data_IF_612112489912
#
_entry.id   IF_612112489912
#
_cell.length_a   1.000
_cell.length_b   1.000
_cell.length_c   1.000
_cell.angle_alpha   90.00
_cell.angle_beta   90.00
_cell.angle_gamma   90.00
#
_symmetry.space_group_name_H-M   'P 1'
#
loop_
_entity.id
_entity.type
_entity.pdbx_description
1 polymer ?
#
# COMPACT_ATOMS: atom_id res chain seq x y z
N UNK A 1 -9.18 0.30 -21.82
CA UNK A 1 -7.90 0.39 -20.96
C UNK A 1 -6.81 0.69 -21.51
N UNK A 2 -5.99 1.65 -20.85
CA UNK A 2 -4.52 2.02 -21.82
C UNK A 2 -3.94 0.84 -21.44
N UNK A 3 -2.67 0.98 -22.28
CA UNK A 3 -1.67 -0.02 -21.92
C UNK A 3 -0.41 0.36 -21.16
N UNK A 4 -0.17 -0.39 -19.73
CA UNK A 4 0.34 0.13 -18.45
C UNK A 4 1.61 0.76 -18.63
N UNK A 5 2.78 0.08 -20.00
CA UNK A 5 3.39 0.85 -20.73
C UNK A 5 3.65 2.23 -21.62
N UNK A 6 1.94 2.27 -21.37
CA UNK A 6 1.53 3.04 -22.88
C UNK A 6 2.90 5.00 -22.92
N UNK A 7 3.45 5.29 -21.82
CA UNK A 7 4.18 6.21 -21.45
C UNK A 7 5.37 6.20 -22.04
N UNK A 8 6.10 4.86 -21.74
CA UNK A 8 7.46 3.97 -22.06
C UNK A 8 7.15 3.81 -23.89
N UNK A 9 8.34 4.94 -24.38
CA UNK A 9 8.37 5.09 -25.97
C UNK A 9 9.59 4.90 -26.34
N UNK A 10 10.69 4.23 -25.68
CA UNK A 10 11.75 3.97 -25.84
C UNK A 10 12.00 2.52 -24.91
N UNK A 11 12.75 1.82 -25.88
CA UNK A 11 13.51 0.26 -25.28
C UNK A 11 14.48 0.38 -24.29
N UNK A 12 14.14 0.48 -22.75
CA UNK A 12 15.59 0.67 -22.04
C UNK A 12 16.45 -0.22 -21.79
N UNK A 13 17.00 -1.04 -22.92
CA UNK A 13 18.01 -1.77 -23.59
C UNK A 13 19.23 -0.65 -24.37
N UNK A 14 18.56 -0.35 -25.43
CA UNK A 14 19.13 -0.10 -26.61
C UNK A 14 18.65 1.38 -26.79
N UNK A 15 17.56 2.30 -25.98
CA UNK A 15 17.22 3.24 -26.63
C UNK A 15 16.02 3.59 -27.66
N UNK A 16 15.87 2.50 -28.51
CA UNK A 16 15.68 2.56 -29.61
C UNK A 16 13.75 2.93 -29.23
N UNK A 17 13.42 3.70 -30.54
CA UNK A 17 11.81 4.00 -30.45
C UNK A 17 10.94 2.88 -30.91
N UNK A 18 11.55 2.04 -31.53
CA UNK A 18 10.63 0.45 -32.41
C UNK A 18 10.22 -0.64 -30.97
N UNK A 19 9.71 -0.09 -30.06
CA UNK A 19 9.62 -0.75 -28.76
C UNK A 19 7.95 -0.70 -28.48
N UNK A 20 7.50 -1.62 -29.30
CA UNK A 20 5.95 -1.64 -29.32
C UNK A 20 5.32 -2.80 -28.48
N UNK A 21 4.14 -2.51 -28.34
CA UNK A 21 3.01 -3.60 -27.54
C UNK A 21 3.08 -4.73 -27.49
N UNK A 22 3.37 -5.65 -27.04
CA UNK A 22 3.64 -7.41 -27.49
C UNK A 22 2.41 -8.08 -26.64
N UNK A 23 2.04 -7.81 -25.01
CA UNK A 23 0.70 -8.49 -25.05
C UNK A 23 -0.11 -7.30 -24.11
N UNK A 24 -0.60 -7.63 -23.50
CA UNK A 24 -1.62 -6.63 -21.95
C UNK A 24 -0.84 -6.20 -21.09
N UNK A 25 0.47 -6.28 -20.85
CA UNK A 25 1.41 -6.05 -19.89
C UNK A 25 3.00 -6.09 -20.33
N UNK A 26 2.72 -6.49 -21.20
CA UNK A 26 4.31 -6.21 -21.82
C UNK A 26 4.75 -5.62 -22.98
N UNK A 27 6.13 -4.53 -23.19
CA UNK A 27 6.37 -4.21 -24.78
C UNK A 27 7.77 -5.17 -24.94
N UNK A 28 8.06 -5.08 -25.91
CA UNK A 28 8.90 -6.00 -26.83
C UNK A 28 9.76 -4.74 -28.08
N UNK A 29 10.93 -4.85 -28.10
CA UNK A 29 11.94 -3.95 -28.93
C UNK A 29 11.99 -4.78 -29.89
N UNK A 30 11.73 -4.38 -31.26
CA UNK A 30 11.87 -4.88 -32.14
C UNK A 30 13.22 -4.90 -33.05
N UNK A 31 14.09 -4.16 -32.39
CA UNK A 31 15.47 -3.85 -32.85
C UNK A 31 16.65 -4.66 -32.15
N UNK A 32 16.16 -5.12 -30.60
CA UNK A 32 17.44 -5.76 -29.86
C UNK A 32 16.56 -6.67 -29.24
N UNK A 33 15.10 -7.26 -29.28
CA UNK A 33 15.08 -8.00 -28.89
C UNK A 33 14.13 -8.09 -27.56
N UNK A 34 14.59 -7.14 -26.69
CA UNK A 34 14.56 -6.74 -25.49
C UNK A 34 12.43 -6.86 -25.07
N UNK A 35 12.39 -7.50 -24.00
CA UNK A 35 10.82 -7.42 -23.53
C UNK A 35 10.58 -7.43 -22.38
N UNK A 36 10.10 -5.81 -21.85
CA UNK A 36 9.77 -5.90 -20.55
C UNK A 36 8.53 -5.89 -20.05
N UNK A 37 8.34 -6.18 -18.94
CA UNK A 37 7.23 -7.12 -18.79
C UNK A 37 6.88 -5.77 -17.27
N UNK A 38 5.66 -5.73 -17.20
CA UNK A 38 4.90 -4.70 -16.10
C UNK A 38 4.55 -5.72 -15.23
N UNK A 39 4.85 -5.50 -13.91
CA UNK A 39 4.31 -6.21 -12.97
C UNK A 39 3.42 -5.25 -11.81
N UNK A 40 2.46 -5.88 -11.13
CA UNK A 40 2.06 -5.24 -10.01
C UNK A 40 3.63 -5.15 -8.43
N UNK A 41 3.70 -3.57 -8.24
CA UNK A 41 4.40 -3.77 -6.94
C UNK A 41 3.80 -4.16 -5.63
N UNK A 42 4.57 -4.61 -4.85
CA UNK A 42 4.02 -5.26 -3.65
C UNK A 42 3.93 -3.94 -2.54
N UNK A 43 2.85 -3.74 -2.02
CA UNK A 43 2.71 -2.90 -0.59
C UNK A 43 2.04 -4.01 0.14
N UNK A 44 2.44 -3.11 1.88
CA UNK A 44 2.25 -3.56 3.24
C UNK A 44 1.01 -2.40 3.51
N UNK A 45 0.04 -2.87 4.59
CA UNK A 45 -0.65 -2.89 5.43
C UNK A 45 -0.95 -3.10 6.39
N UNK A 46 -0.77 -2.48 7.89
CA UNK A 46 -0.84 -2.51 9.03
C UNK A 46 -1.86 -2.24 9.72
N UNK A 47 -2.81 -3.23 10.11
CA UNK A 47 -4.02 -3.10 11.16
C UNK A 47 -3.48 -3.14 12.63
N UNK A 48 -3.34 -2.38 13.26
CA UNK A 48 -2.92 -2.70 14.56
C UNK A 48 -4.11 -1.98 16.18
N UNK A 49 -4.27 -2.88 16.40
CA UNK A 49 -5.51 -2.73 17.34
C UNK A 49 -4.84 -2.74 18.48
N UNK A 50 -5.10 -1.62 19.40
CA UNK A 50 -4.88 -1.14 21.17
C UNK A 50 -6.00 -2.54 21.74
N UNK A 51 -5.60 -2.36 23.62
CA UNK A 51 -6.28 -3.01 24.16
C UNK A 51 -8.12 -2.98 24.36
N UNK A 52 -7.90 -2.11 24.37
CA UNK A 52 -9.92 -1.37 23.80
C UNK A 52 -10.48 -2.05 22.79
N UNK A 53 -9.74 -2.05 21.28
CA UNK A 53 -9.47 -2.84 20.19
C UNK A 53 -10.02 -1.48 19.02
N UNK A 54 -9.48 -0.75 19.22
CA UNK A 54 -9.16 0.69 18.40
C UNK A 54 -8.44 0.40 17.31
N UNK A 55 -8.64 1.03 16.23
CA UNK A 55 -7.34 0.52 15.29
C UNK A 55 -6.96 2.16 15.03
N UNK A 56 -5.36 1.62 14.81
CA UNK A 56 -4.57 3.24 14.59
C UNK A 56 -4.85 3.05 13.26
N UNK A 57 -5.09 4.44 12.73
CA UNK A 57 -5.32 5.23 12.00
C UNK A 57 -4.10 6.43 11.78
N UNK A 58 -3.89 6.24 10.47
CA UNK A 58 -2.68 7.48 10.12
C UNK A 58 -3.54 8.54 9.52
N UNK A 59 -3.28 9.81 9.32
CA UNK A 59 -2.94 10.90 8.50
C UNK A 59 -2.51 11.29 7.67
N UNK A 60 -2.40 11.45 6.50
CA UNK A 60 -1.59 11.57 4.72
C UNK A 60 -1.24 12.87 4.80
N UNK A 61 0.28 13.23 5.05
CA UNK A 61 0.82 14.11 4.69
C UNK A 61 1.06 15.28 3.38
N UNK A 62 1.10 13.66 2.59
CA UNK A 62 1.61 13.84 1.33
C UNK A 62 0.22 13.76 0.34
N UNK A 63 0.40 13.83 -0.89
CA UNK A 63 -0.36 13.48 -2.12
C UNK A 63 0.13 12.03 -2.58
N UNK A 64 -0.71 10.92 -3.28
CA UNK A 64 -2.14 10.93 -3.49
C UNK A 64 -3.01 10.88 -2.12
N UNK A 65 -4.52 11.54 -2.28
CA UNK A 65 -5.30 11.96 -1.08
C UNK A 65 -4.35 12.46 0.20
N UNK A 66 -3.98 13.67 0.23
CA UNK A 66 -3.27 14.39 1.61
C UNK A 66 -4.40 14.37 2.30
N UNK A 67 -4.34 14.58 3.25
CA UNK A 67 -5.41 14.53 4.74
C UNK A 67 -6.65 13.65 4.96
N UNK A 68 -6.49 12.86 3.92
CA UNK A 68 -7.32 11.74 4.40
C UNK A 68 -7.15 10.44 5.69
N UNK A 69 -7.87 9.90 5.75
CA UNK A 69 -7.35 8.68 6.83
C UNK A 69 -6.41 7.67 5.88
N UNK A 70 -5.56 7.15 6.33
CA UNK A 70 -4.98 5.59 6.00
C UNK A 70 -4.51 5.02 7.10
N UNK A 71 -3.95 3.80 6.48
CA UNK A 71 -3.23 2.65 7.29
C UNK A 71 -2.08 2.35 7.45
N UNK A 72 -0.60 2.92 8.49
CA UNK A 72 0.83 2.68 8.32
C UNK A 72 1.00 1.65 7.28
N UNK A 73 1.92 1.84 6.66
CA UNK A 73 2.32 0.83 5.30
C UNK A 73 2.72 1.94 4.36
N UNK A 74 3.65 1.10 3.57
CA UNK A 74 3.92 1.73 2.43
C UNK A 74 4.37 0.42 1.61
N UNK A 75 5.88 0.29 0.23
CA UNK A 75 5.94 -0.39 -0.90
C UNK A 75 6.95 -0.89 0.13
N UNK A 76 6.93 -2.26 -0.22
CA UNK A 76 7.82 -3.46 -0.33
C UNK A 76 9.42 -2.94 -0.98
N UNK A 77 10.38 -2.99 -0.10
CA UNK A 77 11.76 -2.64 -0.40
C UNK A 77 12.50 -4.14 -1.82
N UNK A 78 13.37 -3.65 -2.39
CA UNK A 78 13.89 -4.85 -2.97
C UNK A 78 14.86 -5.60 -1.75
N UNK A 79 14.92 -7.04 -1.87
CA UNK A 79 15.35 -8.25 -0.83
C UNK A 79 14.50 -8.10 0.64
N UNK A 80 13.73 -7.44 0.51
CA UNK A 80 12.67 -7.85 1.59
C UNK A 80 11.60 -8.16 1.04
N UNK A 81 11.20 -9.13 2.74
CA UNK A 81 10.04 -9.83 2.56
C UNK A 81 8.80 -8.62 3.30
N UNK A 82 7.40 -9.28 3.17
CA UNK A 82 6.33 -8.77 3.15
C UNK A 82 6.40 -8.33 5.20
N UNK A 83 6.66 -9.18 5.58
CA UNK A 83 6.75 -9.21 6.87
C UNK A 83 7.87 -8.60 7.47
N UNK A 84 8.95 -7.84 6.76
CA UNK A 84 9.66 -6.78 7.28
C UNK A 84 9.43 -5.71 6.69
N UNK A 85 9.35 -5.54 5.62
CA UNK A 85 8.37 -4.34 4.89
C UNK A 85 7.71 -3.77 5.97
N UNK A 86 6.49 -4.78 6.60
CA UNK A 86 5.12 -4.20 7.73
C UNK A 86 6.22 -3.60 8.81
N UNK A 87 6.87 -4.18 9.28
CA UNK A 87 8.11 -3.59 9.98
C UNK A 87 8.56 -2.53 10.43
N UNK A 88 9.22 -2.27 9.02
CA UNK A 88 10.12 -1.01 9.04
C UNK A 88 9.41 0.00 8.57
N UNK A 89 8.26 -0.26 7.63
CA UNK A 89 7.01 1.03 7.31
C UNK A 89 6.73 1.29 9.05
N UNK A 90 6.03 0.55 9.44
CA UNK A 90 5.13 0.97 11.09
C UNK A 90 5.51 1.55 11.56
N UNK A 91 7.34 1.55 11.48
CA UNK A 91 8.60 1.83 12.40
C UNK A 91 8.78 3.41 11.71
N UNK A 92 8.74 3.34 10.81
CA UNK A 92 9.31 4.63 9.80
C UNK A 92 8.42 6.02 10.16
N UNK A 93 6.99 5.08 10.13
CA UNK A 93 5.35 6.27 9.91
C UNK A 93 5.14 6.67 11.35
N UNK A 94 5.29 5.65 12.55
CA UNK A 94 4.70 5.68 13.75
C UNK A 94 5.82 5.52 15.11
N UNK A 95 7.01 5.23 14.73
CA UNK A 95 7.56 5.33 16.11
C UNK A 95 7.68 3.84 16.80
N UNK A 96 6.18 2.70 16.01
CA UNK A 96 6.32 1.39 17.17
C UNK A 96 6.89 0.66 16.63
N UNK A 97 7.35 -0.31 17.45
CA UNK A 97 7.83 -1.96 17.59
C UNK A 97 6.80 -2.77 17.10
N UNK A 98 6.56 -3.22 15.94
CA UNK A 98 6.00 -4.66 15.79
C UNK A 98 6.24 -5.73 16.24
N UNK A 99 5.59 -6.95 17.39
CA UNK A 99 5.94 -7.78 17.91
C UNK A 99 5.65 -8.78 17.38
N UNK A 100 4.78 -9.12 16.38
CA UNK A 100 3.98 -9.68 15.37
C UNK A 100 3.52 -9.49 14.29
N UNK A 101 3.33 -10.06 12.99
CA UNK A 101 2.35 -9.86 11.99
C UNK A 101 1.85 -10.93 11.54
N UNK A 102 1.05 -11.01 11.22
CA UNK A 102 0.21 -11.94 10.45
C UNK A 102 -0.87 -11.45 9.08
N UNK A 103 -0.51 -12.26 8.30
CA UNK A 103 -0.87 -12.28 6.80
C UNK A 103 -2.69 -12.39 7.02
N UNK A 104 -3.72 -11.41 6.15
CA UNK A 104 -4.78 -11.58 6.73
C UNK A 104 -5.67 -11.92 4.99
N UNK A 105 -5.04 -10.54 4.31
CA UNK A 105 -5.91 -10.87 2.73
C UNK A 105 -5.09 -9.72 1.69
N UNK A 106 -5.32 -10.05 0.61
CA UNK A 106 -5.08 -8.61 -0.33
C UNK A 106 -5.88 -8.27 -1.12
N UNK A 107 -5.75 -6.78 -1.21
CA UNK A 107 -6.65 -5.77 -2.46
C UNK A 107 -5.50 -5.36 -3.50
N UNK A 108 -6.09 -5.71 -4.88
CA UNK A 108 -5.43 -4.31 -5.54
C UNK A 108 -5.69 -3.44 -6.04
N UNK A 109 -4.71 -2.31 -5.87
CA UNK A 109 -4.97 -1.20 -6.08
C UNK A 109 -4.45 0.16 -7.16
N UNK A 110 -4.63 1.04 -7.48
CA UNK A 110 -3.67 1.57 -8.33
C UNK A 110 -3.27 3.24 -7.88
N UNK A 111 -2.12 3.32 -7.59
CA UNK A 111 -1.40 4.33 -6.97
C UNK A 111 -0.91 5.52 -8.25
N UNK A 112 -1.20 6.58 -8.17
CA UNK A 112 -1.37 7.47 -9.23
C UNK A 112 0.10 8.40 -8.61
N UNK A 113 1.39 8.05 -9.70
CA UNK A 113 2.55 8.48 -8.89
C UNK A 113 3.35 9.67 -9.91
N UNK A 114 3.40 10.76 -10.05
CA UNK A 114 4.19 11.52 -11.40
C UNK A 114 3.81 11.28 -12.31
N UNK A 115 2.43 11.45 -12.27
CA UNK A 115 1.27 10.98 -13.38
C UNK A 115 1.31 9.75 -14.02
N UNK A 116 1.73 8.51 -13.22
CA UNK A 116 1.89 7.27 -13.55
C UNK A 116 1.03 6.05 -13.05
N UNK A 117 0.45 5.57 -13.19
CA UNK A 117 -0.33 4.23 -13.22
C UNK A 117 0.47 3.34 -11.99
N UNK A 118 0.87 3.31 -10.88
CA UNK A 118 1.80 2.09 -10.55
C UNK A 118 0.14 1.18 -9.90
N UNK A 119 0.14 0.03 -10.31
CA UNK A 119 -0.82 -0.75 -10.05
C UNK A 119 0.06 -1.22 -8.75
N UNK A 120 -0.30 -1.65 -7.43
CA UNK A 120 0.10 -2.62 -6.29
C UNK A 120 -0.94 -3.47 -5.95
N UNK A 121 -0.47 -4.49 -5.41
CA UNK A 121 -1.07 -5.41 -4.27
C UNK A 121 -0.66 -5.09 -3.21
N UNK A 122 -1.75 -4.47 -2.63
CA UNK A 122 -1.95 -4.24 -0.89
C UNK A 122 -1.81 -5.31 0.32
N UNK A 123 -0.89 -5.95 0.49
CA UNK A 123 -0.85 -6.69 1.56
C UNK A 123 -1.14 -6.40 3.39
N UNK A 124 -2.57 -7.03 3.44
CA UNK A 124 -3.02 -6.38 4.56
C UNK A 124 -2.47 -7.52 6.28
N UNK A 125 -1.82 -7.18 6.98
CA UNK A 125 -1.55 -7.71 8.30
C UNK A 125 -2.18 -7.19 9.29
N UNK A 126 -2.39 -8.54 10.34
CA UNK A 126 -2.72 -7.68 11.42
C UNK A 126 -1.33 -7.69 12.02
N UNK A 127 -0.96 -6.50 13.40
CA UNK A 127 -0.02 -6.19 13.83
C UNK A 127 -0.15 -6.01 15.44
N UNK A 128 1.10 -6.82 16.10
CA UNK A 128 1.08 -6.16 17.32
C UNK A 128 2.21 -5.21 17.61
N UNK A 129 1.86 -4.34 18.22
CA UNK A 129 3.24 -3.56 18.77
C UNK A 129 3.50 -3.87 20.40
N UNK A 130 4.70 -2.90 20.52
CA UNK A 130 5.07 -3.64 22.20
C UNK A 130 4.84 -2.57 23.02
N UNK A 131 4.30 -1.30 22.54
CA UNK A 131 4.02 -0.33 23.42
C UNK A 131 3.41 0.55 22.69
N UNK A 132 1.93 1.20 22.35
CA UNK A 132 1.47 2.02 21.14
C UNK A 132 1.28 3.27 22.17
N UNK A 133 1.99 3.60 23.59
CA UNK A 133 1.82 4.98 24.29
C UNK A 133 2.82 5.80 23.92
N UNK A 134 3.99 5.17 23.16
CA UNK A 134 5.26 6.20 22.62
C UNK A 134 4.72 6.30 20.87
N UNK A 135 3.64 5.76 20.54
CA UNK A 135 3.53 6.62 19.09
C UNK A 135 3.89 7.91 18.86
N UNK A 136 4.40 8.16 17.61
CA UNK A 136 4.68 9.62 17.00
C UNK A 136 4.16 9.86 15.37
N UNK A 137 3.71 10.36 14.92
CA UNK A 137 3.79 10.94 13.57
C UNK A 137 4.75 11.42 13.24
N UNK A 138 5.77 10.57 11.69
CA UNK A 138 6.63 11.11 11.01
C UNK A 138 6.40 10.48 9.77
N UNK A 139 7.60 10.85 9.07
CA UNK A 139 7.64 10.78 7.52
C UNK A 139 6.48 10.92 6.76
N UNK A 140 5.58 10.44 5.87
CA UNK A 140 4.42 10.35 5.30
C UNK A 140 3.29 10.67 5.86
N UNK A 141 3.30 10.44 7.57
CA UNK A 141 2.04 10.58 8.45
C UNK A 141 1.97 11.94 8.72
N UNK A 142 0.92 12.67 8.92
CA UNK A 142 0.90 13.76 9.69
C UNK A 142 0.06 14.01 10.84
N UNK A 143 -0.47 12.77 11.48
CA UNK A 143 -0.97 12.45 12.86
C UNK A 143 -1.40 10.87 12.98
N UNK A 144 -1.57 10.42 14.23
CA UNK A 144 -1.94 9.22 14.47
C UNK A 144 -2.91 9.01 15.30
N UNK A 145 -3.74 7.93 15.28
CA UNK A 145 -4.87 8.47 16.28
C UNK A 145 -5.61 6.71 16.51
N UNK A 146 -6.00 6.60 17.65
CA UNK A 146 -6.83 5.24 17.69
C UNK A 146 -8.79 5.53 17.49
N UNK A 147 -8.97 4.97 16.57
CA UNK A 147 -10.52 4.94 16.53
C UNK A 147 -11.40 3.46 16.96
N UNK A 148 -12.46 3.55 17.15
CA UNK A 148 -12.92 2.26 17.97
C UNK A 148 -13.47 2.07 16.20
N UNK A 149 -13.57 0.42 15.89
CA UNK A 149 -14.05 0.05 14.64
C UNK A 149 -15.24 0.76 14.10
N UNK A 150 -15.98 0.72 15.48
CA UNK A 150 -17.66 1.06 14.92
C UNK A 150 -17.85 2.36 14.16
N UNK A 151 -17.07 3.15 14.85
CA UNK A 151 -16.70 4.41 14.10
C UNK A 151 -16.40 4.97 12.78
N UNK A 152 -15.14 3.78 12.61
CA UNK A 152 -14.53 3.72 11.08
C UNK A 152 -15.62 3.77 10.32
N UNK A 153 -15.15 5.00 9.23
CA UNK A 153 -15.99 4.99 7.82
C UNK A 153 -14.92 4.74 6.70
N UNK A 154 -15.29 3.68 5.77
CA UNK A 154 -14.43 3.78 4.39
C UNK A 154 -14.70 4.74 3.78
N UNK A 155 -15.25 5.89 3.79
CA UNK A 155 -15.54 7.52 2.97
C UNK A 155 -14.27 7.85 3.42
N UNK A 156 -14.29 8.24 4.39
CA UNK A 156 -12.64 9.01 5.55
C UNK A 156 -11.22 8.77 4.77
N UNK A 157 -11.37 6.98 3.72
CA UNK A 157 -10.01 6.83 3.51
C UNK A 157 -9.48 7.22 1.78
N UNK A 158 -8.68 7.64 1.82
CA UNK A 158 -8.51 8.55 0.60
C UNK A 158 -8.41 6.87 -0.55
N UNK A 159 -7.38 6.15 -0.20
CA UNK A 159 -7.04 5.48 -1.04
C UNK A 159 -7.76 4.14 -1.44
N UNK A 160 -8.30 3.33 -2.38
CA UNK A 160 -9.44 2.38 -2.57
C UNK A 160 -9.16 1.53 -1.90
N UNK A 161 -7.84 0.82 -1.98
CA UNK A 161 -7.53 -0.69 -1.02
C UNK A 161 -7.94 -0.26 0.08
N UNK A 162 -7.14 0.88 0.65
CA UNK A 162 -7.77 0.83 2.23
C UNK A 162 -8.91 1.45 2.51
N UNK A 163 -10.32 1.74 1.71
CA UNK A 163 -11.34 1.35 2.02
C UNK A 163 -12.14 0.19 1.92
N UNK A 164 -11.22 -0.76 0.71
CA UNK A 164 -12.11 -2.15 0.95
C UNK A 164 -11.75 -2.69 2.14
N UNK A 165 -10.51 -2.42 2.52
CA UNK A 165 -9.71 -3.07 3.86
C UNK A 165 -10.73 -2.94 5.16
N UNK A 166 -10.90 -1.45 5.17
CA UNK A 166 -12.00 -0.99 6.10
C UNK A 166 -13.01 -2.05 5.62
N UNK A 167 -13.96 -1.73 4.48
CA UNK A 167 -15.15 -2.50 4.68
C UNK A 167 -15.19 -3.65 4.91
N UNK A 168 -13.89 -4.50 4.78
CA UNK A 168 -13.65 -6.41 4.81
C UNK A 168 -13.62 -6.22 6.40
N UNK A 169 -12.47 -5.37 7.17
CA UNK A 169 -12.65 -5.43 8.96
C UNK A 169 -14.09 -5.17 9.52
N UNK A 170 -14.65 -4.39 8.89
CA UNK A 170 -16.61 -4.12 9.32
C UNK A 170 -17.27 -5.49 9.34
N UNK A 171 -17.29 -6.07 7.90
CA UNK A 171 -17.83 -7.53 7.89
C UNK A 171 -17.60 -8.04 8.97
N UNK A 172 -16.26 -8.31 9.16
CA UNK A 172 -15.82 -9.33 10.02
C UNK A 172 -16.45 -8.93 11.59
N UNK A 173 -16.15 -7.90 12.21
CA UNK A 173 -16.89 -7.52 13.47
C UNK A 173 -18.34 -7.69 13.33
N UNK A 174 -19.30 -7.77 11.98
CA UNK A 174 -20.77 -8.19 12.03
C UNK A 174 -20.94 -9.30 12.22
N UNK A 175 -19.91 -10.24 12.12
CA UNK A 175 -20.32 -11.67 11.75
C UNK A 175 -20.32 -12.39 13.28
N UNK A 176 -19.05 -11.86 13.70
CA UNK A 176 -18.80 -12.25 15.19
C UNK A 176 -20.10 -11.83 16.10
N UNK A 177 -20.73 -11.05 16.12
CA UNK A 177 -22.08 -10.78 17.09
C UNK A 177 -22.95 -11.59 16.44
#
# INVERSE_FOLDING_TARGET
>A
MKHPLHQFHFCPECGSGNFSENNLKSKKCMDCGFTYYFNSSAAVVAIIENEKGEVLIARRAKDPAKGTYDLPGGFVDMYETAEEAIAREVREETGLLITSSKYLFSIPNIYVYSGFEVHTMDLFFQCKSLDDSVMTPMDDVSDLLFIDKRELRPADFGLISIRKGIEKILEDVRIRK
#
